data_IF_959361483438
#
_entry.id   IF_959361483438
#
_cell.length_a   1.000
_cell.length_b   1.000
_cell.length_c   1.000
_cell.angle_alpha   90.00
_cell.angle_beta   90.00
_cell.angle_gamma   90.00
#
_symmetry.space_group_name_H-M   'P 1'
#
loop_
_entity.id
_entity.type
_entity.pdbx_description
1 polymer ?
#
# COMPACT_ATOMS: atom_id res chain seq x y z
N UNK A 1 9.86 -35.14 24.26
CA UNK A 1 8.10 -34.97 23.76
C UNK A 1 8.93 -33.47 23.41
N UNK A 2 8.79 -33.09 22.11
CA UNK A 2 8.71 -32.51 21.13
C UNK A 2 7.44 -31.19 21.38
N UNK A 3 7.56 -30.46 21.76
CA UNK A 3 6.25 -29.40 21.49
C UNK A 3 6.42 -28.72 20.56
N UNK A 4 5.61 -29.27 19.31
CA UNK A 4 5.97 -28.06 18.17
C UNK A 4 4.72 -26.69 18.52
N UNK A 5 5.61 -26.03 18.94
CA UNK A 5 4.62 -25.00 18.75
C UNK A 5 4.01 -24.63 17.83
N UNK A 6 2.73 -24.27 17.22
CA UNK A 6 2.27 -23.89 16.02
C UNK A 6 2.58 -22.29 16.16
N UNK A 7 3.02 -22.16 15.83
CA UNK A 7 3.63 -20.98 15.18
C UNK A 7 2.69 -20.57 14.63
N UNK A 8 1.40 -19.39 15.48
CA UNK A 8 0.42 -18.66 15.04
C UNK A 8 0.52 -17.46 14.35
N UNK A 9 1.10 -17.61 12.93
CA UNK A 9 1.07 -16.49 12.10
C UNK A 9 -0.25 -15.84 12.25
N UNK A 10 -0.16 -14.75 13.07
CA UNK A 10 -1.37 -14.05 12.57
C UNK A 10 -1.87 -14.13 11.17
N UNK A 11 -2.59 -14.48 10.49
CA UNK A 11 -3.25 -13.95 9.49
C UNK A 11 -3.99 -12.72 9.49
N UNK A 12 -3.68 -11.44 9.64
CA UNK A 12 -4.53 -10.57 9.38
C UNK A 12 -5.71 -10.68 8.26
N UNK A 13 -6.26 -10.81 8.31
CA UNK A 13 -7.55 -11.32 7.20
C UNK A 13 -8.00 -10.05 7.53
N UNK A 14 -7.60 -9.19 6.33
CA UNK A 14 -8.61 -8.12 5.56
C UNK A 14 -8.01 -7.36 4.44
N UNK A 15 -6.82 -7.60 3.91
CA UNK A 15 -6.40 -6.98 2.72
C UNK A 15 -7.05 -7.61 1.72
N UNK A 16 -8.21 -7.69 1.09
CA UNK A 16 -8.95 -8.05 -0.02
C UNK A 16 -7.86 -8.26 -1.07
N UNK A 17 -7.99 -9.96 -1.68
CA UNK A 17 -6.64 -10.21 -2.51
C UNK A 17 -6.40 -9.66 -3.47
N UNK A 18 -4.87 -9.00 -2.93
CA UNK A 18 -4.43 -8.26 -4.04
C UNK A 18 -3.15 -9.14 -4.41
N UNK A 19 -3.47 -9.44 -5.88
CA UNK A 19 -2.72 -10.38 -7.08
C UNK A 19 -0.94 -10.70 -6.82
N UNK A 20 -0.62 -11.71 -6.50
CA UNK A 20 1.12 -11.47 -6.21
C UNK A 20 1.68 -10.51 -7.24
N UNK A 21 2.50 -9.83 -7.19
CA UNK A 21 3.05 -8.44 -7.73
C UNK A 21 1.93 -7.18 -7.68
N UNK A 22 1.28 -6.96 -7.09
CA UNK A 22 0.12 -5.45 -7.01
C UNK A 22 0.21 -5.16 -5.18
N UNK A 23 0.05 -4.07 -4.76
CA UNK A 23 0.39 -3.32 -3.79
C UNK A 23 -0.97 -2.85 -3.42
N UNK A 24 -1.91 -2.56 -2.43
CA UNK A 24 -2.93 -1.97 -2.29
C UNK A 24 -2.23 -0.03 -1.25
N UNK A 25 -2.95 0.61 -1.95
CA UNK A 25 -3.08 1.58 -1.39
C UNK A 25 -3.67 2.78 -0.93
N UNK A 26 -4.10 3.05 -0.15
CA UNK A 26 -5.47 4.24 0.08
C UNK A 26 -4.82 5.67 -0.07
N UNK A 27 -5.82 6.32 -1.01
CA UNK A 27 -5.46 7.62 -1.26
C UNK A 27 -6.78 8.56 -0.39
N UNK A 28 -6.54 9.70 0.14
CA UNK A 28 -7.97 10.97 0.34
C UNK A 28 -7.36 10.74 1.71
N UNK A 29 -7.45 11.69 2.27
CA UNK A 29 -7.93 12.03 3.35
C UNK A 29 -9.35 11.91 4.55
N UNK A 30 -10.68 12.39 3.55
CA UNK A 30 -11.75 11.98 4.06
C UNK A 30 -12.51 10.73 3.64
N UNK A 31 -12.19 10.39 2.28
CA UNK A 31 -12.87 9.31 1.42
C UNK A 31 -11.07 8.11 1.24
N UNK A 32 -10.88 7.33 2.34
CA UNK A 32 -9.60 6.41 2.09
C UNK A 32 -10.27 5.59 0.56
N UNK A 33 -10.27 5.94 -0.37
CA UNK A 33 -10.33 5.25 -1.40
C UNK A 33 -8.51 4.20 -1.66
N UNK A 34 -9.59 2.82 -2.36
CA UNK A 34 -8.13 2.01 -2.27
C UNK A 34 -8.10 1.67 -3.51
N UNK A 35 -7.14 2.00 -4.13
CA UNK A 35 -6.08 1.59 -5.37
C UNK A 35 -5.65 0.42 -5.51
N UNK A 36 -5.62 -0.44 -6.53
CA UNK A 36 -4.34 -1.78 -6.24
C UNK A 36 -3.45 -1.47 -7.80
N UNK A 37 -2.37 -1.27 -7.08
CA UNK A 37 -1.13 -0.89 -8.35
C UNK A 37 -0.24 -2.43 -8.20
N UNK A 38 0.57 -2.12 -9.36
CA UNK A 38 1.31 -3.31 -9.42
C UNK A 38 3.33 -2.55 -9.06
N UNK A 39 3.69 -3.68 -8.34
CA UNK A 39 4.63 -3.73 -7.70
C UNK A 39 5.59 -2.83 -8.46
N UNK A 40 5.94 -3.27 -10.24
CA UNK A 40 6.46 -1.98 -10.86
C UNK A 40 6.52 -0.51 -10.37
N UNK A 41 5.08 -0.21 -9.62
CA UNK A 41 5.36 1.35 -9.88
C UNK A 41 6.55 1.48 -8.41
N UNK A 42 6.52 1.07 -7.79
CA UNK A 42 7.61 0.79 -6.42
C UNK A 42 8.92 0.72 -7.05
N UNK A 43 9.31 0.06 -8.41
CA UNK A 43 10.54 0.52 -8.75
C UNK A 43 10.69 1.72 -9.80
N UNK A 44 9.91 2.59 -9.52
CA UNK A 44 9.95 4.39 -10.01
C UNK A 44 10.35 5.22 -8.89
N UNK A 45 11.82 6.01 -9.13
CA UNK A 45 12.31 6.71 -7.77
C UNK A 45 11.00 7.76 -7.44
N UNK A 46 10.25 8.46 -8.53
CA UNK A 46 9.25 8.95 -8.18
C UNK A 46 8.04 8.54 -7.49
N UNK A 47 7.81 7.40 -7.45
CA UNK A 47 6.84 6.42 -6.33
C UNK A 47 7.45 6.17 -5.17
N UNK A 48 8.60 5.93 -5.25
CA UNK A 48 9.79 5.69 -3.61
C UNK A 48 9.48 7.17 -3.30
N UNK A 49 10.02 8.32 -3.53
CA UNK A 49 10.05 9.45 -2.93
C UNK A 49 8.20 9.58 -2.46
N UNK A 50 7.22 9.60 -3.42
CA UNK A 50 5.98 9.79 -2.86
C UNK A 50 5.24 9.10 -1.86
N UNK A 51 6.68 7.53 -1.50
CA UNK A 51 6.33 6.47 -0.27
C UNK A 51 6.69 7.26 0.76
N UNK A 52 8.02 7.84 0.53
CA UNK A 52 8.98 8.18 1.92
C UNK A 52 7.86 9.45 2.62
N UNK A 53 7.81 9.92 1.42
CA UNK A 53 6.73 11.43 2.43
C UNK A 53 5.34 11.07 3.02
N UNK A 54 4.82 10.32 2.42
CA UNK A 54 3.65 9.06 2.81
C UNK A 54 3.91 8.78 4.33
N UNK A 55 5.07 8.17 3.79
CA UNK A 55 5.20 7.24 5.31
C UNK A 55 6.11 8.52 6.54
N UNK A 56 6.54 9.11 5.90
CA UNK A 56 7.14 10.45 7.29
C UNK A 56 6.23 11.14 7.95
N UNK A 57 4.64 11.11 7.49
CA UNK A 57 3.44 11.77 7.35
C UNK A 57 2.70 10.81 8.05
N UNK A 58 2.14 9.24 7.75
CA UNK A 58 1.58 8.65 8.11
C UNK A 58 1.78 7.22 9.21
N UNK A 59 3.30 7.12 9.19
CA UNK A 59 3.89 6.14 9.34
C UNK A 59 3.84 4.78 8.68
N UNK A 60 4.61 4.03 9.72
CA UNK A 60 4.57 2.58 9.30
C UNK A 60 3.19 1.78 9.86
N UNK A 61 2.11 2.41 10.60
CA UNK A 61 0.89 1.83 11.64
C UNK A 61 -0.09 1.93 10.60
N UNK A 62 -0.13 1.51 9.43
CA UNK A 62 -1.40 0.88 8.49
C UNK A 62 -1.96 -0.77 9.03
N UNK A 63 -3.05 -0.80 10.00
CA UNK A 63 -3.86 -2.08 10.61
C UNK A 63 -4.43 -2.72 9.38
N UNK A 64 -4.94 -2.14 7.94
CA UNK A 64 -5.20 -2.47 6.96
C UNK A 64 -4.05 -3.11 6.17
N UNK A 65 -2.58 -2.71 6.31
CA UNK A 65 -1.61 -3.83 5.60
C UNK A 65 -1.77 -2.97 3.56
N UNK A 66 -1.71 -1.83 3.66
CA UNK A 66 -1.70 -1.28 2.79
C UNK A 66 -1.16 0.67 3.01
N UNK A 67 -0.78 0.71 1.87
CA UNK A 67 0.39 2.27 1.83
C UNK A 67 -1.07 3.14 2.17
N UNK A 68 -0.84 4.31 2.84
CA UNK A 68 -1.53 4.94 2.55
C UNK A 68 -1.21 6.62 2.48
N UNK A 69 -1.66 7.10 1.32
CA UNK A 69 -0.88 8.18 0.81
C UNK A 69 -1.49 9.44 1.01
N UNK A 70 -1.34 10.72 1.76
CA UNK A 70 -1.71 12.23 1.74
C UNK A 70 -1.50 12.88 0.75
N UNK A 71 -2.25 12.31 -0.37
CA UNK A 71 -2.86 13.24 -1.80
C UNK A 71 -4.25 13.06 -2.38
N UNK A 72 -4.90 13.96 -2.92
CA UNK A 72 -5.85 14.27 -3.93
C UNK A 72 -5.95 12.91 -4.89
N UNK A 73 -7.81 11.95 -4.70
CA UNK A 73 -7.53 11.18 -5.39
C UNK A 73 -7.21 11.44 -7.07
N UNK A 74 -7.33 12.71 -7.44
CA UNK A 74 -7.07 13.77 -8.67
C UNK A 74 -5.39 13.40 -9.03
N UNK A 75 -4.58 13.58 -8.00
CA UNK A 75 -2.79 13.52 -7.99
C UNK A 75 -2.51 12.55 -7.75
N UNK A 76 -3.01 11.78 -7.03
CA UNK A 76 -2.67 10.20 -7.46
C UNK A 76 -3.22 9.48 -8.88
N UNK A 77 -4.56 10.00 -9.59
CA UNK A 77 -4.72 9.47 -11.07
C UNK A 77 -3.66 10.03 -11.86
N UNK A 78 -3.03 11.52 -11.76
CA UNK A 78 -2.09 11.98 -12.37
C UNK A 78 -0.85 11.31 -12.34
N UNK A 79 -0.55 10.89 -11.29
CA UNK A 79 0.76 10.13 -11.26
C UNK A 79 0.24 8.92 -11.64
N UNK A 80 -0.26 8.31 -11.53
CA UNK A 80 -0.55 6.61 -11.82
C UNK A 80 -0.53 7.12 -13.35
N UNK A 81 -0.96 7.70 -13.96
CA UNK A 81 -1.40 7.67 -15.41
C UNK A 81 -0.17 7.95 -16.36
N UNK A 82 0.44 8.51 -15.48
CA UNK A 82 2.23 9.09 -16.47
C UNK A 82 2.81 7.71 -16.31
N UNK A 83 2.98 6.49 -15.39
CA UNK A 83 3.31 5.73 -14.99
C UNK A 83 2.84 4.56 -15.33
N UNK A 84 1.17 4.24 -16.47
CA UNK A 84 0.96 3.54 -17.58
C UNK A 84 1.74 3.51 -18.72
N UNK A 85 2.58 2.72 -18.74
CA UNK A 85 3.12 2.31 -19.91
C UNK A 85 2.16 1.06 -20.44
#
# INVERSE_FOLDING_TARGET
MAIRVPRIIKKSSTSLDVPKGHFAVYVGEKQKKRFVIPISYLSQPSFQDLLSQAEEEFGFDHPMGGVTIPCSEDIFIGITSKFRI
#
